data_IF_535388104439
#
_entry.id   IF_535388104439
#
_cell.length_a   1.000
_cell.length_b   1.000
_cell.length_c   1.000
_cell.angle_alpha   90.00
_cell.angle_beta   90.00
_cell.angle_gamma   90.00
#
_symmetry.space_group_name_H-M   'P 1'
#
loop_
_entity.id
_entity.type
_entity.pdbx_description
1 polymer ?
#
# COMPACT_ATOMS: atom_id res chain seq x y z
N UNK A 1 5.16 -11.65 -14.44
CA UNK A 1 4.19 -9.99 -14.22
C UNK A 1 5.24 -8.74 -13.96
N UNK A 2 4.82 -7.66 -14.34
CA UNK A 2 4.98 -6.45 -14.31
C UNK A 2 5.42 -6.13 -13.08
N UNK A 3 5.78 -5.39 -12.30
CA UNK A 3 5.67 -4.25 -10.90
C UNK A 3 4.37 -4.01 -11.45
N UNK A 4 4.28 -3.18 -12.45
CA UNK A 4 2.93 -1.96 -12.71
C UNK A 4 1.32 -3.16 -13.21
N UNK A 5 1.96 -4.07 -13.05
CA UNK A 5 0.54 -5.25 -13.84
C UNK A 5 -0.14 -5.99 -12.43
N UNK A 6 1.40 -6.19 -11.64
CA UNK A 6 0.64 -6.59 -10.05
C UNK A 6 0.01 -5.53 -9.37
N UNK A 7 0.47 -4.14 -9.21
CA UNK A 7 -0.21 -3.78 -8.37
C UNK A 7 -1.14 -3.05 -8.50
N UNK A 8 -1.88 -3.23 -9.97
CA UNK A 8 -3.14 -3.05 -11.14
C UNK A 8 -4.00 -3.82 -10.58
N UNK A 9 -3.51 -5.14 -10.63
CA UNK A 9 -4.58 -6.31 -10.26
C UNK A 9 -4.89 -6.06 -8.81
N UNK A 10 -3.91 -5.80 -8.16
CA UNK A 10 -4.46 -5.56 -6.73
C UNK A 10 -5.66 -4.57 -6.54
N UNK A 11 -4.84 -3.81 -6.89
CA UNK A 11 -5.85 -2.30 -7.53
C UNK A 11 -7.52 -2.57 -7.62
N UNK A 12 -7.64 -3.39 -8.53
CA UNK A 12 -8.88 -3.85 -8.81
C UNK A 12 -9.74 -5.06 -7.78
N UNK A 13 -9.01 -5.92 -7.70
CA UNK A 13 -9.25 -6.91 -6.89
C UNK A 13 -9.82 -6.56 -5.44
N UNK A 14 -9.09 -5.69 -5.04
CA UNK A 14 -9.32 -4.91 -3.44
C UNK A 14 -10.56 -3.63 -3.70
N UNK A 15 -10.28 -3.05 -5.11
CA UNK A 15 -11.21 -1.96 -4.89
C UNK A 15 -10.52 -0.69 -4.36
N UNK A 16 -9.05 -0.70 -4.47
CA UNK A 16 -8.30 0.94 -3.78
C UNK A 16 -8.42 1.73 -4.79
N UNK A 17 -8.48 3.15 -4.13
CA UNK A 17 -8.45 3.72 -5.07
C UNK A 17 -7.47 4.47 -5.61
N UNK A 18 -5.83 3.77 -5.60
CA UNK A 18 -4.75 4.50 -6.46
C UNK A 18 -3.92 2.93 -6.04
N UNK A 19 -2.93 2.76 -6.72
CA UNK A 19 -2.30 1.55 -7.11
C UNK A 19 -1.09 1.63 -5.89
N UNK A 20 -1.33 0.78 -5.22
CA UNK A 20 -0.20 0.79 -4.14
C UNK A 20 1.28 0.33 -4.33
N UNK A 21 1.82 1.82 -3.89
CA UNK A 21 3.58 1.61 -3.97
C UNK A 21 4.49 0.87 -2.84
N UNK A 22 4.97 -0.05 -3.36
CA UNK A 22 5.56 -1.18 -2.68
C UNK A 22 6.97 -0.92 -2.61
N UNK A 23 7.40 -0.87 -1.39
CA UNK A 23 8.90 -1.08 -1.18
C UNK A 23 8.83 -2.46 -0.23
N UNK A 24 10.57 -2.33 -0.32
CA UNK A 24 10.84 -4.20 0.77
C UNK A 24 11.44 -2.95 1.87
N UNK A 25 11.94 -2.24 1.94
CA UNK A 25 12.50 -1.50 3.35
C UNK A 25 11.31 -0.53 4.05
N UNK A 26 11.33 -1.23 4.93
CA UNK A 26 10.30 -0.69 5.60
C UNK A 26 10.28 1.21 6.13
N UNK A 27 11.53 1.22 6.76
CA UNK A 27 11.78 2.66 6.87
C UNK A 27 11.78 3.27 5.66
N UNK A 28 12.05 3.52 4.61
CA UNK A 28 11.72 3.84 3.63
C UNK A 28 10.58 4.34 2.79
N UNK A 29 9.27 3.12 3.54
CA UNK A 29 8.06 3.24 3.25
C UNK A 29 7.63 4.24 3.95
N UNK A 30 8.02 4.34 5.52
CA UNK A 30 7.65 5.01 6.53
C UNK A 30 7.95 6.65 5.95
N UNK A 31 8.93 6.67 5.24
CA UNK A 31 9.65 7.73 5.26
C UNK A 31 8.71 8.35 4.22
N UNK A 32 8.24 8.11 2.91
CA UNK A 32 7.33 8.10 1.32
C UNK A 32 6.23 8.42 2.00
N UNK A 33 5.52 7.49 3.61
CA UNK A 33 4.49 7.69 3.51
C UNK A 33 4.10 9.30 4.35
N UNK A 34 5.13 9.89 4.53
CA UNK A 34 5.48 11.03 5.70
C UNK A 34 5.51 11.78 4.70
N UNK A 35 6.25 12.21 3.82
CA UNK A 35 6.27 13.02 2.90
C UNK A 35 4.99 13.79 1.59
N UNK A 36 5.12 14.69 1.56
CA UNK A 36 3.90 15.51 0.58
C UNK A 36 2.80 15.57 1.56
N UNK A 37 1.97 16.45 0.67
CA UNK A 37 0.81 16.97 1.57
C UNK A 37 -0.37 16.21 2.16
N UNK A 38 -0.04 14.88 1.54
CA UNK A 38 -1.33 14.18 2.17
C UNK A 38 -1.10 12.78 2.76
N UNK A 39 -2.08 12.59 3.67
CA UNK A 39 -1.67 11.52 4.92
C UNK A 39 -1.72 10.27 3.61
N UNK A 40 -0.96 9.55 4.51
CA UNK A 40 -0.45 8.04 4.32
C UNK A 40 -0.47 7.28 4.89
N UNK A 41 -0.30 6.21 4.61
CA UNK A 41 -0.28 5.15 5.71
C UNK A 41 0.44 3.81 5.40
N UNK A 42 1.21 2.95 6.19
CA UNK A 42 2.04 1.46 5.46
C UNK A 42 1.56 0.24 6.14
N UNK A 43 1.12 -0.49 5.27
CA UNK A 43 0.62 -1.75 5.23
C UNK A 43 1.39 -2.57 4.78
N UNK A 44 1.35 -3.74 5.70
CA UNK A 44 2.33 -5.42 5.55
C UNK A 44 1.26 -6.15 4.44
N UNK A 45 2.41 -5.79 3.02
CA UNK A 45 1.77 -6.76 1.76
C UNK A 45 1.59 -7.84 2.11
N UNK A 46 1.00 -8.94 1.09
CA UNK A 46 0.64 -10.16 1.46
C UNK A 46 2.21 -11.15 0.38
N UNK A 47 2.77 -9.90 0.09
CA UNK A 47 3.96 -9.95 -0.70
C UNK A 47 4.86 -10.12 0.24
N UNK A 48 4.81 -9.79 1.41
CA UNK A 48 6.00 -9.48 2.15
C UNK A 48 6.76 -8.09 1.98
N UNK A 49 6.43 -6.87 1.10
CA UNK A 49 6.30 -5.68 0.84
C UNK A 49 5.62 -4.48 2.06
N UNK A 50 6.45 -3.85 2.34
CA UNK A 50 5.32 -2.72 2.88
C UNK A 50 4.66 -1.77 1.59
N UNK A 51 3.51 -1.46 2.04
CA UNK A 51 2.42 -0.66 0.93
C UNK A 51 2.35 0.88 1.27
N UNK A 52 2.54 1.45 0.51
CA UNK A 52 2.08 2.74 0.91
C UNK A 52 1.16 2.99 0.43
N UNK A 53 -0.45 3.59 0.79
CA UNK A 53 -1.49 3.83 0.47
C UNK A 53 -1.84 5.00 0.85
N UNK A 54 -3.23 5.54 0.48
CA UNK A 54 -3.84 6.75 1.10
C UNK A 54 -4.96 5.93 2.45
N UNK A 55 -5.10 6.70 3.16
CA UNK A 55 -5.73 6.38 4.53
C UNK A 55 -6.80 5.45 4.07
N UNK A 56 -7.57 6.31 3.15
CA UNK A 56 -8.99 5.56 3.02
C UNK A 56 -8.50 3.82 2.09
N UNK A 57 -7.63 3.84 1.24
CA UNK A 57 -7.07 2.38 0.87
C UNK A 57 -6.79 1.76 2.24
N UNK A 58 -5.79 2.33 2.92
CA UNK A 58 -5.40 1.19 4.05
C UNK A 58 -6.47 0.82 5.10
N UNK A 59 -7.87 2.07 5.11
CA UNK A 59 -8.89 1.18 5.97
C UNK A 59 -9.38 0.03 4.99
N UNK A 60 -9.61 -0.13 3.34
CA UNK A 60 -9.68 -1.26 2.95
C UNK A 60 -9.22 -2.32 3.13
N UNK A 61 -7.38 -2.18 3.15
CA UNK A 61 -6.72 -3.54 3.16
C UNK A 61 -7.30 -4.17 4.56
N UNK A 62 -7.18 -2.88 5.69
CA UNK A 62 -7.40 -3.66 6.63
C UNK A 62 -8.52 -4.17 6.86
N UNK A 63 -9.71 -3.91 7.00
CA UNK A 63 -11.10 -5.03 6.25
C UNK A 63 -11.10 -5.92 5.88
N UNK A 64 -9.91 -6.06 4.35
CA UNK A 64 -9.70 -7.41 3.84
C UNK A 64 -8.66 -8.04 4.68
N UNK A 65 -8.79 -8.07 6.01
CA UNK A 65 -7.56 -9.06 6.57
C UNK A 65 -5.72 -8.73 6.48
N UNK A 66 -5.57 -7.61 6.05
CA UNK A 66 -4.39 -7.04 5.71
C UNK A 66 -4.09 -6.09 7.22
N UNK A 67 -2.42 -6.35 7.38
CA UNK A 67 -2.40 -5.48 9.09
C UNK A 67 -0.94 -3.97 8.67
N UNK A 68 -1.76 -3.16 9.20
CA UNK A 68 -0.49 -2.17 9.29
C UNK A 68 0.38 -2.29 9.70
N UNK A 69 1.34 -1.80 8.88
CA UNK A 69 3.02 -1.85 9.76
C UNK A 69 3.74 -1.27 10.49
#
# INVERSE_FOLDING_TARGET
>A
MSHYEFEKQIQNKLGLRHRPARYINGALAFEVAKSGNTRKAVILGCDGRYWVVCMRDANTLVNAGYSRA
#
